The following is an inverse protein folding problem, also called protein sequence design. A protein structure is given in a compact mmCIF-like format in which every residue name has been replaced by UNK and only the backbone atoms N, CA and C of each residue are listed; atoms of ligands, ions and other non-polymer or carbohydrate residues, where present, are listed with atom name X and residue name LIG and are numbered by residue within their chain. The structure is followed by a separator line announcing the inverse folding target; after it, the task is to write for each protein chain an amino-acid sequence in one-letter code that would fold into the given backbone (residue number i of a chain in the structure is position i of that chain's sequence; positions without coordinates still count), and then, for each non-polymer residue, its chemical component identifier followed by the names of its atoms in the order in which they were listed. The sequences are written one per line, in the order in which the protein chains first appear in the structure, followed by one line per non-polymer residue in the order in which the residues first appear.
data_IF_282485708785
#
_entry.id   IF_282485708785
#
_cell.length_a   1.000
_cell.length_b   1.000
_cell.length_c   1.000
_cell.angle_alpha   90.00
_cell.angle_beta   90.00
_cell.angle_gamma   90.00
#
_symmetry.space_group_name_H-M   'P 1'
#
loop_
_entity.id
_entity.type
_entity.pdbx_description
1 polymer ?
#
# COMPACT_ATOMS: atom_id res chain seq x y z
N UNK A 1 -10.50 12.85 -26.53
CA UNK A 1 -9.02 11.84 -25.80
C UNK A 1 -9.14 12.23 -24.62
N UNK A 2 -9.44 11.53 -23.37
CA UNK A 2 -9.16 11.59 -22.17
C UNK A 2 -7.96 10.67 -21.99
N UNK A 3 -6.66 11.66 -22.30
CA UNK A 3 -5.45 10.77 -21.45
C UNK A 3 -5.66 10.91 -20.03
N UNK A 4 -4.78 9.52 -19.32
CA UNK A 4 -4.60 9.50 -18.59
C UNK A 4 -3.59 10.61 -17.44
N UNK A 5 -4.52 11.06 -16.78
CA UNK A 5 -3.82 12.36 -16.11
C UNK A 5 -2.91 11.92 -15.21
N UNK A 6 -2.47 10.43 -15.46
CA UNK A 6 -1.07 10.30 -14.82
C UNK A 6 -0.42 9.23 -15.53
N UNK A 7 0.38 9.41 -15.91
CA UNK A 7 1.88 8.53 -16.81
C UNK A 7 1.80 7.53 -16.20
N UNK A 8 0.98 6.49 -15.53
CA UNK A 8 1.30 5.45 -14.90
C UNK A 8 3.02 4.83 -15.54
N UNK A 9 4.10 5.35 -14.56
CA UNK A 9 5.42 5.00 -14.53
C UNK A 9 5.29 3.59 -14.12
N UNK A 10 5.97 2.35 -15.23
CA UNK A 10 5.52 1.27 -15.20
C UNK A 10 5.48 0.90 -13.41
N UNK A 11 5.07 -0.40 -12.81
CA UNK A 11 4.80 -0.69 -11.80
C UNK A 11 6.26 -0.65 -11.17
N UNK A 12 7.31 -1.17 -11.97
CA UNK A 12 8.82 -1.57 -11.59
C UNK A 12 9.56 -0.09 -11.50
N UNK A 13 9.18 0.77 -12.38
CA UNK A 13 9.89 1.87 -11.73
C UNK A 13 9.31 2.45 -10.80
N UNK A 14 8.24 2.76 -10.53
CA UNK A 14 7.23 3.04 -8.98
C UNK A 14 8.28 2.38 -7.65
N UNK A 15 7.83 0.76 -7.74
CA UNK A 15 9.13 0.54 -6.69
C UNK A 15 10.10 0.68 -6.95
N UNK A 16 11.25 1.16 -7.80
CA UNK A 16 12.50 0.96 -7.80
C UNK A 16 12.49 2.74 -7.01
N UNK A 17 11.72 3.35 -7.32
CA UNK A 17 11.92 5.12 -6.86
C UNK A 17 11.07 4.36 -5.36
N UNK A 18 10.34 3.85 -5.11
CA UNK A 18 9.97 3.93 -3.42
C UNK A 18 11.18 3.10 -2.51
N UNK A 19 11.63 1.83 -3.56
CA UNK A 19 13.08 1.00 -2.72
C UNK A 19 14.45 2.08 -2.33
N UNK A 20 14.25 2.91 -3.22
CA UNK A 20 15.56 4.17 -3.41
C UNK A 20 15.36 4.90 -2.19
N UNK A 21 14.28 5.68 -2.04
CA UNK A 21 14.12 6.33 -0.99
C UNK A 21 13.75 5.96 0.20
N UNK A 22 13.14 4.48 0.55
CA UNK A 22 13.82 3.84 1.84
C UNK A 22 14.79 3.46 2.30
N UNK A 23 15.90 3.35 1.38
CA UNK A 23 17.38 2.85 1.49
C UNK A 23 18.20 3.72 1.35
N UNK A 24 17.84 5.05 1.24
CA UNK A 24 18.89 6.24 1.07
C UNK A 24 19.86 6.03 1.97
N UNK A 25 21.21 6.63 2.47
CA UNK A 25 21.90 6.86 3.16
C UNK A 25 21.85 7.80 4.14
N UNK A 26 21.20 8.59 3.78
CA UNK A 26 20.51 9.44 5.02
C UNK A 26 19.62 8.96 5.66
N UNK A 27 18.81 7.92 5.39
CA UNK A 27 17.70 7.58 6.16
C UNK A 27 16.70 7.62 5.46
N UNK A 28 15.37 7.26 5.31
CA UNK A 28 14.17 6.91 4.16
C UNK A 28 13.57 8.78 4.26
N UNK A 29 13.54 9.04 2.77
CA UNK A 29 13.29 9.71 2.06
C UNK A 29 11.70 10.20 1.74
N UNK A 30 11.49 9.62 2.29
CA UNK A 30 9.60 9.24 1.61
C UNK A 30 8.99 10.94 1.95
N UNK A 31 9.21 11.65 2.47
CA UNK A 31 8.43 12.40 2.70
C UNK A 31 8.74 14.10 3.06
N UNK A 32 8.27 14.99 2.37
CA UNK A 32 8.93 16.14 2.56
C UNK A 32 8.53 16.96 4.18
N UNK A 33 7.34 16.32 4.57
CA UNK A 33 6.65 16.34 5.56
C UNK A 33 7.51 15.21 7.38
N UNK A 34 8.60 15.98 7.55
CA UNK A 34 8.99 14.73 8.74
C UNK A 34 8.93 14.62 9.95
N UNK A 35 7.13 15.18 10.04
CA UNK A 35 6.47 14.73 11.01
C UNK A 35 5.75 13.39 10.93
N UNK A 36 5.79 13.34 9.53
CA UNK A 36 5.08 11.98 9.18
C UNK A 36 5.25 11.26 7.79
N UNK A 37 6.25 10.30 7.87
CA UNK A 37 7.07 9.69 6.60
C UNK A 37 5.99 8.66 6.33
N UNK A 38 5.50 8.83 5.06
CA UNK A 38 4.39 7.61 4.73
C UNK A 38 4.81 8.45 3.11
N UNK A 39 4.55 7.08 2.44
CA UNK A 39 4.24 6.51 1.24
C UNK A 39 2.99 6.31 0.68
N UNK A 40 3.12 7.17 -1.03
CA UNK A 40 1.39 6.58 -1.24
C UNK A 40 2.28 6.15 -2.57
N UNK A 41 1.84 4.67 -3.04
CA UNK A 41 2.32 4.12 -4.06
C UNK A 41 0.89 3.90 -5.26
N UNK A 42 1.27 4.24 -5.97
CA UNK A 42 0.18 4.11 -7.38
C UNK A 42 0.21 2.83 -7.99
N UNK A 43 -0.41 2.22 -8.55
CA UNK A 43 -0.64 1.04 -9.21
C UNK A 43 -2.12 0.50 -10.01
N UNK A 44 -1.75 0.14 -11.16
CA UNK A 44 -2.94 -0.46 -11.88
C UNK A 44 -3.13 -1.77 -10.95
N UNK A 45 -4.78 -1.76 -10.61
CA UNK A 45 -5.35 -3.55 -9.71
C UNK A 45 -5.00 -4.40 -10.41
N UNK A 46 -4.60 -4.31 -11.70
CA UNK A 46 -4.25 -5.88 -12.57
C UNK A 46 -3.18 -6.37 -12.74
N UNK A 47 -2.24 -5.62 -11.70
CA UNK A 47 -0.80 -5.91 -11.28
C UNK A 47 -0.78 -5.80 -9.74
N UNK A 48 -1.98 -6.39 -8.94
CA UNK A 48 -1.83 -6.45 -7.93
C UNK A 48 -1.06 -7.43 -7.20
N UNK A 49 -1.45 -8.80 -7.73
CA UNK A 49 -0.63 -9.70 -7.88
C UNK A 49 0.70 -9.78 -7.58
N UNK A 50 1.46 -8.77 -8.98
CA UNK A 50 2.65 -8.47 -8.91
C UNK A 50 3.33 -7.81 -8.26
N UNK A 51 2.09 -6.68 -7.45
CA UNK A 51 2.35 -5.60 -6.44
C UNK A 51 2.92 -6.52 -4.81
N UNK A 52 2.19 -7.25 -4.93
CA UNK A 52 2.46 -8.30 -3.48
C UNK A 52 3.39 -8.86 -3.41
N UNK A 53 3.84 -9.53 -4.82
CA UNK A 53 5.19 -10.27 -4.99
C UNK A 53 6.09 -9.24 -4.63
N UNK A 54 6.56 -7.97 -5.06
CA UNK A 54 7.61 -7.36 -5.30
C UNK A 54 7.48 -6.95 -3.72
N UNK A 55 6.41 -6.30 -3.09
CA UNK A 55 6.30 -5.87 -1.84
C UNK A 55 7.32 -7.04 -0.71
N UNK A 56 6.98 -7.91 -0.97
CA UNK A 56 7.56 -9.11 -0.40
C UNK A 56 8.91 -9.42 -0.13
N UNK A 57 9.53 -9.17 -1.98
CA UNK A 57 11.02 -8.97 -1.64
C UNK A 57 11.45 -7.64 -1.04
N UNK A 58 10.75 -6.67 -1.33
CA UNK A 58 11.56 -5.07 -0.71
C UNK A 58 11.46 -5.27 0.63
N UNK A 59 10.48 -6.35 1.36
CA UNK A 59 10.22 -6.74 3.00
C UNK A 59 11.69 -7.04 3.17
N UNK A 60 11.64 -8.13 2.89
CA UNK A 60 12.75 -9.16 2.93
C UNK A 60 14.19 -8.65 3.01
N UNK A 61 14.35 -7.60 1.85
CA UNK A 61 14.99 -6.72 1.62
C UNK A 61 15.63 -5.74 2.44
N UNK A 62 14.55 -5.00 2.98
CA UNK A 62 14.90 -4.14 4.30
C UNK A 62 15.46 -4.35 5.57
N UNK A 63 14.38 -6.32 5.96
CA UNK A 63 14.77 -6.46 7.11
C UNK A 63 16.64 -7.11 7.21
N UNK A 64 16.73 -7.72 6.23
CA UNK A 64 18.54 -8.42 5.85
C UNK A 64 19.20 -7.07 6.21
N UNK A 65 19.04 -5.52 5.93
CA UNK A 65 19.39 -4.52 5.72
C UNK A 65 19.29 -3.40 7.25
N UNK A 66 18.61 -4.96 8.74
CA UNK A 66 18.45 -4.53 9.67
C UNK A 66 17.49 -3.54 10.10
N UNK A 67 16.36 -3.77 8.78
CA UNK A 67 14.95 -2.54 9.38
C UNK A 67 14.31 -3.51 10.07
N UNK A 68 12.82 -3.07 11.32
CA UNK A 68 12.03 -3.63 11.74
C UNK A 68 10.83 -2.93 10.55
N UNK A 69 10.20 -4.29 9.81
CA UNK A 69 9.56 -4.30 9.01
C UNK A 69 8.17 -4.73 9.51
N UNK A 70 7.01 -4.00 9.63
CA UNK A 70 5.75 -4.47 10.09
C UNK A 70 4.65 -4.50 8.91
N UNK A 71 4.11 -5.60 8.33
CA UNK A 71 3.14 -5.75 7.24
C UNK A 71 1.67 -5.52 7.71
N UNK A 72 1.03 -4.48 7.34
CA UNK A 72 -0.64 -4.65 8.06
C UNK A 72 -1.40 -4.69 6.75
N UNK A 73 -2.37 -5.71 7.04
CA UNK A 73 -3.25 -6.01 6.04
C UNK A 73 -4.57 -4.80 6.20
N UNK A 74 -4.88 -4.18 5.52
CA UNK A 74 -5.82 -3.68 5.85
C UNK A 74 -7.09 -4.13 5.51
N UNK A 75 -7.15 -4.71 4.21
CA UNK A 75 -8.31 -5.63 3.86
C UNK A 75 -8.45 -6.96 4.92
N UNK A 76 -7.62 -7.62 5.33
CA UNK A 76 -8.22 -8.38 6.73
C UNK A 76 -8.53 -8.05 7.50
N UNK A 77 -7.97 -6.98 8.23
CA UNK A 77 -8.60 -6.03 9.34
C UNK A 77 -10.30 -5.69 9.08
N UNK A 78 -10.22 -5.10 7.86
CA UNK A 78 -11.40 -4.83 7.31
C UNK A 78 -12.36 -6.10 7.93
N UNK A 79 -12.31 -6.85 6.89
CA UNK A 79 -12.97 -8.39 7.26
C UNK A 79 -13.00 -8.66 8.68
N UNK A 80 -12.02 -8.88 9.53
CA UNK A 80 -11.99 -9.23 11.08
C UNK A 80 -13.08 -8.15 11.40
N UNK A 81 -12.83 -6.88 11.43
CA UNK A 81 -13.65 -6.15 11.95
C UNK A 81 -15.44 -6.16 11.72
N UNK A 82 -15.73 -6.64 10.20
CA UNK A 82 -17.14 -6.79 9.71
C UNK A 82 -17.52 -7.98 10.16
N UNK A 83 -16.75 -9.10 10.94
CA UNK A 83 -17.13 -10.37 11.33
C UNK A 83 -17.35 -10.53 12.56
N UNK A 84 -17.03 -9.13 13.24
CA UNK A 84 -17.04 -8.87 14.67
C UNK A 84 -17.91 -8.03 15.08
N UNK A 85 -18.93 -7.51 13.76
CA UNK A 85 -20.09 -6.66 13.75
C UNK A 85 -21.46 -7.07 14.34
N UNK A 86 -22.31 -6.77 14.62
CA UNK A 86 -23.90 -7.02 14.78
C UNK A 86 -24.06 -6.94 13.12
N UNK A 87 -25.23 -8.41 12.95
CA UNK A 87 -25.82 -8.62 11.93
C UNK A 87 -26.62 -7.29 11.67
N UNK A 88 -27.34 -6.34 12.20
CA UNK A 88 -28.36 -5.46 12.20
C UNK A 88 -26.87 -4.34 11.24
N UNK A 89 -26.37 -4.26 11.95
CA UNK A 89 -25.26 -3.25 11.35
C UNK A 89 -24.75 -3.53 9.69
N UNK A 90 -24.08 -4.75 9.98
CA UNK A 90 -24.08 -5.18 8.53
C UNK A 90 -25.26 -5.29 7.72
N UNK A 91 -26.46 -5.13 7.95
CA UNK A 91 -27.21 -5.47 6.62
C UNK A 91 -27.74 -3.37 6.94
N UNK A 92 -26.98 -2.73 7.40
CA UNK A 92 -27.51 -1.30 7.28
C UNK A 92 -26.30 -0.83 6.47
N UNK A 93 -25.04 -1.40 6.39
CA UNK A 93 -23.62 -1.34 5.60
C UNK A 93 -24.14 -1.50 4.04
N UNK A 94 -24.64 -3.00 4.06
CA UNK A 94 -24.67 -3.26 2.84
C UNK A 94 -26.09 -2.37 1.90
N UNK A 95 -26.83 -1.92 2.98
CA UNK A 95 -28.17 -0.85 1.98
C UNK A 95 -27.56 0.27 1.55
N UNK A 96 -26.49 0.41 2.52
CA UNK A 96 -26.07 2.37 2.15
C UNK A 96 -25.03 2.01 0.74
N UNK A 97 -24.74 0.89 0.48
CA UNK A 97 -23.55 0.66 -0.79
C UNK A 97 -24.41 0.31 -1.65
N UNK A 98 -25.44 -0.57 -1.69
CA UNK A 98 -26.33 -0.29 -3.12
C UNK A 98 -27.08 0.51 -3.63
N UNK A 99 -26.75 1.69 -3.03
CA UNK A 99 -27.34 3.20 -3.41
C UNK A 99 -26.71 4.24 -4.12
#
# INVERSE_FOLDING_TARGET
MTEPLFDNASLDNALAALRNDLLDEGGPKISTMRNYRFAILHYDPRDEFKLRDRIRQLTDELKSKGWNVLIISLNQLFLNRLKNEEARVLQSIIRTEHR
#
